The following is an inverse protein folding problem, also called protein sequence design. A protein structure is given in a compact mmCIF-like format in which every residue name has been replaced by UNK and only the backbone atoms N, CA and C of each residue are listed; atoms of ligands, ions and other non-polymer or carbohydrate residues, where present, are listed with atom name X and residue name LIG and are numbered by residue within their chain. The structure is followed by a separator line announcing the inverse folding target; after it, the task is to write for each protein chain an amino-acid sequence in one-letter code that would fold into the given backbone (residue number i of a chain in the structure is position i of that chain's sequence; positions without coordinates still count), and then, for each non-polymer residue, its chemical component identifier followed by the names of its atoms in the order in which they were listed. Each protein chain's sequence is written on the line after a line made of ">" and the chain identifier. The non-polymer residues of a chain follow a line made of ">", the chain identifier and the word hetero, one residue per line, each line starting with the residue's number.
data_IF_411175344258
#
_entry.id   IF_411175344258
#
_cell.length_a   1.000
_cell.length_b   1.000
_cell.length_c   1.000
_cell.angle_alpha   90.00
_cell.angle_beta   90.00
_cell.angle_gamma   90.00
#
_symmetry.space_group_name_H-M   'P 1'
#
loop_
_entity.id
_entity.type
_entity.pdbx_description
1 polymer ?
#
# COMPACT_ATOMS: atom_id res chain seq x y z
N UNK A 1 -13.66 -4.08 12.47
CA UNK A 1 -12.69 -2.68 12.28
C UNK A 1 -12.48 -2.66 11.29
N UNK A 2 -12.07 -0.96 11.08
CA UNK A 2 -10.89 -0.86 10.03
C UNK A 2 -9.69 -1.45 10.32
N UNK A 3 -8.81 -1.67 8.89
CA UNK A 3 -7.18 -2.22 9.12
C UNK A 3 -6.91 -0.78 10.21
N UNK A 4 -6.04 -0.56 10.93
CA UNK A 4 -5.11 0.63 11.87
C UNK A 4 -4.31 1.47 10.39
N UNK A 5 -4.10 2.38 10.37
CA UNK A 5 -3.27 3.26 9.74
C UNK A 5 -2.31 2.34 9.59
N UNK A 6 -1.33 2.60 8.56
CA UNK A 6 -0.29 1.14 8.51
C UNK A 6 0.88 1.89 9.05
N UNK A 7 1.12 2.06 10.47
CA UNK A 7 1.94 2.80 11.30
C UNK A 7 3.32 2.40 10.97
N UNK A 8 3.74 0.94 10.58
CA UNK A 8 4.63 0.05 9.98
C UNK A 8 5.20 -0.64 8.77
N UNK A 9 6.50 -0.30 8.37
CA UNK A 9 6.53 -0.84 7.75
C UNK A 9 7.30 -2.13 8.02
N UNK A 10 7.21 -3.26 8.15
CA UNK A 10 8.19 -4.34 7.95
C UNK A 10 9.37 -3.96 7.24
N UNK A 11 10.55 -3.43 8.35
CA UNK A 11 11.67 -3.47 7.56
C UNK A 11 12.20 -3.83 6.62
N UNK A 12 11.83 -5.10 5.69
CA UNK A 12 11.47 -6.09 4.94
C UNK A 12 10.55 -4.93 3.75
N UNK A 13 9.92 -4.36 4.10
CA UNK A 13 9.32 -3.42 2.62
C UNK A 13 9.78 -1.89 2.35
N UNK A 14 10.61 -1.51 3.43
CA UNK A 14 11.21 -0.16 3.37
C UNK A 14 12.47 -0.77 2.82
N UNK A 15 12.73 -1.73 2.91
CA UNK A 15 14.41 -2.05 2.35
C UNK A 15 13.89 -2.29 0.48
N UNK A 16 12.93 -3.00 0.70
CA UNK A 16 12.11 -3.67 -0.73
C UNK A 16 11.84 -1.79 -1.52
N UNK A 17 11.44 -0.96 -0.84
CA UNK A 17 10.96 0.07 -1.87
C UNK A 17 12.45 0.93 -1.47
N UNK A 18 13.18 1.10 -0.55
CA UNK A 18 14.82 1.55 -1.03
C UNK A 18 15.21 1.08 -2.42
N UNK A 19 15.67 -0.08 -2.47
CA UNK A 19 15.94 -0.83 -3.89
C UNK A 19 15.29 -0.64 -4.80
N UNK A 20 13.96 -0.72 -5.14
CA UNK A 20 13.60 0.11 -6.39
C UNK A 20 13.98 1.29 -6.61
N UNK A 21 14.06 2.67 -5.83
CA UNK A 21 13.87 3.19 -5.94
C UNK A 21 15.71 3.94 -6.11
N UNK A 22 16.13 3.75 -5.42
CA UNK A 22 17.93 3.75 -5.83
C UNK A 22 18.31 3.27 -6.86
N UNK A 23 17.74 2.16 -7.58
CA UNK A 23 18.15 1.82 -8.96
C UNK A 23 17.40 2.47 -10.01
N UNK A 24 16.79 3.83 -9.72
CA UNK A 24 16.28 4.87 -10.74
C UNK A 24 16.64 6.03 -10.50
N UNK A 25 17.91 6.46 -11.02
CA UNK A 25 18.17 8.00 -10.88
C UNK A 25 17.02 9.08 -10.89
N UNK A 26 16.48 8.82 -11.32
CA UNK A 26 15.28 9.81 -11.63
C UNK A 26 14.23 9.87 -10.24
N UNK A 27 13.88 8.59 -9.71
CA UNK A 27 13.09 8.40 -8.80
C UNK A 27 14.00 8.86 -7.27
N UNK A 28 15.53 8.48 -6.97
CA UNK A 28 16.23 8.66 -6.25
C UNK A 28 16.92 9.66 -5.84
N UNK A 29 16.67 10.97 -7.27
CA UNK A 29 16.90 12.44 -6.85
C UNK A 29 15.29 13.06 -6.04
N UNK A 30 14.64 12.47 -6.00
CA UNK A 30 13.44 12.70 -5.91
C UNK A 30 12.88 12.39 -4.37
N UNK A 31 13.03 10.75 -3.87
CA UNK A 31 12.48 10.06 -2.61
C UNK A 31 13.68 10.00 -2.30
N UNK A 32 15.08 9.72 -2.14
CA UNK A 32 16.24 9.19 -1.26
C UNK A 32 16.00 9.53 -0.19
N UNK A 33 16.09 11.48 0.16
CA UNK A 33 16.31 11.79 1.25
C UNK A 33 15.06 11.85 2.15
N UNK A 34 13.98 11.59 1.75
CA UNK A 34 12.48 11.38 2.80
C UNK A 34 12.72 9.48 3.20
N UNK A 35 13.16 8.43 2.09
CA UNK A 35 13.31 7.05 2.03
C UNK A 35 14.58 6.92 3.28
N UNK A 36 15.75 7.85 3.82
CA UNK A 36 16.57 7.99 4.42
C UNK A 36 16.44 8.14 5.65
N UNK A 37 15.62 9.57 5.40
CA UNK A 37 14.55 10.11 7.20
C UNK A 37 13.53 9.60 7.53
N UNK A 38 12.43 8.34 6.66
CA UNK A 38 11.42 8.16 7.82
C UNK A 38 11.72 7.19 8.91
N UNK A 39 12.74 7.22 9.23
CA UNK A 39 13.46 6.61 10.55
C UNK A 39 13.88 7.81 11.52
N UNK A 40 14.28 9.00 11.11
CA UNK A 40 15.28 9.70 12.16
C UNK A 40 13.83 10.00 13.15
N UNK A 41 14.39 10.48 14.50
CA UNK A 41 13.51 10.79 16.02
C UNK A 41 13.35 12.03 15.88
N UNK A 42 12.70 12.73 16.23
CA UNK A 42 12.71 14.19 16.30
C UNK A 42 11.83 15.01 14.95
N UNK A 43 11.61 14.48 14.07
CA UNK A 43 10.26 15.14 13.30
C UNK A 43 8.74 15.40 13.68
N UNK A 44 8.38 15.81 13.10
CA UNK A 44 6.61 16.09 13.74
C UNK A 44 6.03 14.94 12.50
N UNK A 45 5.78 13.90 12.84
CA UNK A 45 4.73 13.21 12.02
C UNK A 45 4.19 13.87 10.85
N UNK A 46 3.09 14.66 10.89
CA UNK A 46 2.41 15.50 10.03
C UNK A 46 2.91 15.94 9.06
N UNK A 47 3.98 17.28 9.76
CA UNK A 47 5.13 17.75 8.59
C UNK A 47 5.85 17.05 7.76
N UNK A 48 6.07 15.88 8.13
CA UNK A 48 6.37 14.86 7.43
C UNK A 48 5.83 14.01 6.47
N UNK A 49 4.60 13.62 6.94
CA UNK A 49 3.97 12.73 6.15
C UNK A 49 2.79 13.80 4.93
N UNK A 50 2.71 14.84 4.90
CA UNK A 50 3.01 15.86 3.91
C UNK A 50 3.75 16.12 3.24
N UNK A 51 5.03 16.30 3.47
CA UNK A 51 5.87 16.49 2.60
C UNK A 51 6.17 15.19 1.79
N UNK A 52 5.91 14.29 2.19
CA UNK A 52 6.42 12.32 1.77
C UNK A 52 5.24 12.79 0.53
N UNK A 53 3.98 13.04 0.67
CA UNK A 53 3.08 12.62 -0.04
C UNK A 53 3.39 13.80 -1.60
N UNK A 54 3.48 14.89 -1.25
CA UNK A 54 3.94 15.79 -2.11
C UNK A 54 4.79 15.22 -3.20
N UNK A 55 6.16 14.76 -1.81
CA UNK A 55 6.91 14.05 -3.32
C UNK A 55 6.59 13.04 -4.05
N UNK A 56 5.62 11.92 -3.63
CA UNK A 56 5.45 10.81 -4.29
C UNK A 56 4.72 10.98 -5.27
N UNK A 57 3.38 12.57 -5.32
CA UNK A 57 2.72 13.16 -6.49
C UNK A 57 3.52 13.69 -7.54
N UNK A 58 5.06 14.26 -6.77
CA UNK A 58 5.95 14.38 -7.96
C UNK A 58 6.57 13.02 -9.30
N UNK A 59 6.84 11.99 -8.02
CA UNK A 59 7.13 11.18 -8.49
C UNK A 59 6.23 10.61 -9.66
N UNK A 60 5.21 10.37 -9.60
CA UNK A 60 3.79 9.65 -10.02
C UNK A 60 3.70 10.68 -11.18
N UNK A 61 3.95 11.90 -11.53
CA UNK A 61 4.41 12.95 -12.46
C UNK A 61 5.38 12.44 -13.67
N UNK A 62 6.65 12.09 -12.85
CA UNK A 62 7.69 12.20 -13.68
C UNK A 62 7.71 10.63 -13.89
N UNK A 63 7.00 9.69 -13.00
CA UNK A 63 7.74 8.26 -13.43
C UNK A 63 6.14 7.54 -13.54
N UNK A 64 5.05 8.05 -14.11
CA UNK A 64 3.14 7.66 -14.37
C UNK A 64 3.11 5.80 -14.15
N UNK A 65 4.03 4.95 -15.32
CA UNK A 65 4.04 3.89 -14.97
C UNK A 65 4.39 3.07 -13.69
N UNK A 66 5.52 3.90 -13.41
CA UNK A 66 6.26 3.03 -12.26
C UNK A 66 4.85 2.46 -11.22
N UNK A 67 5.12 1.29 -11.11
CA UNK A 67 3.82 0.02 -10.12
C UNK A 67 4.66 0.85 -8.65
N UNK A 68 5.48 0.77 -8.65
CA UNK A 68 6.23 1.03 -6.78
C UNK A 68 5.63 2.24 -6.43
N UNK A 69 5.81 3.41 -7.15
CA UNK A 69 4.91 5.09 -7.12
C UNK A 69 3.92 5.01 -7.15
N UNK A 70 2.93 4.00 -7.85
CA UNK A 70 1.82 4.01 -7.65
C UNK A 70 1.52 3.63 -6.31
N UNK A 71 1.72 2.33 -5.90
CA UNK A 71 1.39 1.46 -4.49
C UNK A 71 2.06 2.52 -3.69
N UNK A 72 3.21 2.99 -3.09
CA UNK A 72 3.54 4.12 -2.11
C UNK A 72 2.74 5.20 -2.22
N UNK A 73 2.14 5.93 -3.40
CA UNK A 73 1.31 7.08 -3.23
C UNK A 73 -0.65 6.67 -2.90
N UNK A 74 -0.95 5.55 -3.47
CA UNK A 74 -1.82 4.84 -3.24
C UNK A 74 -1.99 4.46 -1.49
N UNK A 75 -0.69 3.74 -0.96
CA UNK A 75 -0.71 3.80 0.14
C UNK A 75 0.04 5.18 1.24
N UNK A 76 0.29 6.49 1.07
CA UNK A 76 -0.07 7.83 1.38
C UNK A 76 -1.73 8.27 1.44
N UNK A 77 -1.82 7.97 0.29
CA UNK A 77 -3.42 8.23 0.34
C UNK A 77 -4.65 7.90 1.27
N UNK A 78 -4.42 6.26 1.40
CA UNK A 78 -4.83 5.39 2.34
C UNK A 78 -4.93 5.99 3.80
N UNK A 79 -3.52 6.24 4.00
CA UNK A 79 -2.99 6.66 5.09
C UNK A 79 -4.09 8.22 5.55
N UNK A 80 -4.28 8.84 4.99
CA UNK A 80 -4.54 10.40 4.98
C UNK A 80 -6.07 9.58 4.87
N UNK A 81 -6.79 8.57 4.96
CA UNK A 81 -8.13 8.13 4.97
C UNK A 81 -8.87 8.96 3.39
N UNK A 82 -7.86 8.98 2.61
CA UNK A 82 -8.32 9.20 1.12
C UNK A 82 -8.90 7.82 0.17
N UNK A 83 -9.58 7.69 0.86
CA UNK A 83 -10.08 5.82 0.54
C UNK A 83 -10.49 5.80 -1.57
N UNK A 84 -10.72 6.92 -2.21
CA UNK A 84 -11.31 6.72 -3.22
C UNK A 84 -9.88 6.75 -4.12
N UNK A 85 -9.66 7.93 -4.06
CA UNK A 85 -8.11 8.24 -4.31
C UNK A 85 -7.09 7.01 -4.18
N UNK A 86 -7.02 6.30 -3.11
CA UNK A 86 -6.18 5.30 -2.77
C UNK A 86 -6.68 4.27 -3.36
N UNK A 87 -8.11 4.29 -3.66
CA UNK A 87 -8.27 2.59 -4.18
C UNK A 87 -7.99 2.86 -5.67
N UNK A 88 -7.59 3.36 -6.41
CA UNK A 88 -7.28 4.54 -8.00
C UNK A 88 -5.84 3.43 -7.82
N UNK A 89 -5.41 4.40 -7.32
CA UNK A 89 -3.90 3.95 -7.37
C UNK A 89 -3.14 2.80 -6.62
N UNK A 90 -3.81 1.99 -6.13
CA UNK A 90 -3.35 0.69 -5.46
C UNK A 90 -4.03 -0.49 -6.88
N UNK A 91 -4.87 -0.43 -7.39
CA UNK A 91 -5.61 -0.57 -8.87
C UNK A 91 -4.31 -0.91 -9.96
N UNK A 92 -3.85 0.20 -9.99
CA UNK A 92 -3.21 0.60 -11.04
C UNK A 92 -2.18 0.09 -11.13
N UNK A 93 -1.89 0.41 -9.65
CA UNK A 93 -0.06 -0.47 -9.21
C UNK A 93 -0.11 -1.92 -9.82
N UNK A 94 -1.25 -2.71 -8.84
CA UNK A 94 -1.42 -3.75 -8.87
C UNK A 94 -1.71 -4.10 -10.70
N UNK A 95 -2.19 -3.56 -11.32
CA UNK A 95 -2.30 -3.79 -13.02
C UNK A 95 -0.99 -3.74 -13.98
N UNK A 96 0.16 -2.91 -13.23
CA UNK A 96 1.31 -2.75 -14.13
C UNK A 96 2.38 -3.48 -13.43
N UNK A 97 1.63 -5.16 -12.41
CA UNK A 97 2.97 -5.94 -12.39
C UNK A 97 3.34 -5.64 -11.46
N UNK A 98 2.64 -5.21 -10.01
CA UNK A 98 3.61 -4.50 -8.80
C UNK A 98 4.99 -5.23 -8.44
N UNK A 99 6.19 -5.36 -8.49
CA UNK A 99 6.73 -6.05 -8.31
C UNK A 99 7.49 -5.53 -6.74
N UNK A 100 8.32 -6.13 -5.70
CA UNK A 100 8.58 -7.40 -5.51
C UNK A 100 6.80 -7.41 -4.94
N UNK A 101 6.67 -9.04 -4.57
CA UNK A 101 5.11 -10.01 -4.26
C UNK A 101 4.88 -9.66 -3.01
N UNK A 102 5.80 -9.05 -1.81
CA UNK A 102 5.21 -8.55 -0.88
C UNK A 102 4.30 -7.58 -1.05
N UNK A 103 5.31 -6.32 -1.82
CA UNK A 103 4.46 -5.31 -2.09
C UNK A 103 2.89 -4.99 -2.79
N UNK A 104 3.15 -6.37 -3.58
CA UNK A 104 1.61 -6.71 -4.29
C UNK A 104 0.70 -7.28 -3.60
N UNK A 105 1.32 -7.93 -2.29
CA UNK A 105 0.15 -8.83 -1.47
C UNK A 105 0.14 -7.46 0.03
N UNK A 106 0.56 -6.82 0.07
CA UNK A 106 -0.01 -5.36 0.88
C UNK A 106 -0.61 -4.16 0.46
N UNK A 107 -0.47 -4.07 -0.69
CA UNK A 107 -1.30 -3.35 -2.05
C UNK A 107 -2.47 -4.17 -1.97
N UNK A 108 -3.04 -5.40 -2.01
CA UNK A 108 -3.54 -6.00 -2.26
C UNK A 108 -4.67 -6.07 -1.03
N UNK A 109 -3.70 -6.15 0.41
CA UNK A 109 -5.02 -5.95 1.71
C UNK A 109 -5.41 -4.69 1.99
N UNK A 110 -4.71 -3.78 1.40
CA UNK A 110 -5.46 -2.98 1.67
C UNK A 110 -6.56 -2.05 0.05
N UNK A 111 -6.60 -2.94 -0.86
CA UNK A 111 -7.44 -3.09 -1.31
C UNK A 111 -8.90 -3.97 -0.75
N UNK A 112 -8.50 -4.81 -0.46
CA UNK A 112 -9.31 -6.12 0.26
C UNK A 112 -10.36 -5.24 1.28
N UNK A 113 -9.41 -4.11 1.97
CA UNK A 113 -10.26 -3.38 3.43
C UNK A 113 -10.88 -2.16 2.32
N UNK A 114 -10.80 -1.31 1.61
CA UNK A 114 -10.96 -0.54 0.97
C UNK A 114 -12.08 -0.97 0.39
N UNK A 115 -12.20 -2.30 -0.54
CA UNK A 115 -13.64 -3.23 -1.45
C UNK A 115 -14.85 -3.40 0.10
N UNK A 116 -14.19 -4.07 0.87
CA UNK A 116 -15.16 -4.50 2.34
C UNK A 116 -15.95 -3.14 2.65
N UNK A 117 -14.82 -1.94 3.18
CA UNK A 117 -15.87 -0.85 3.80
C UNK A 117 -16.47 0.13 2.59
N UNK A 118 -16.36 -0.05 1.27
CA UNK A 118 -17.58 0.37 0.19
C UNK A 118 -18.81 -0.70 0.10
N UNK A 119 -18.76 -1.41 0.65
CA UNK A 119 -19.29 -2.24 0.46
C UNK A 119 -19.53 -3.89 -1.03
N UNK A 120 -18.20 -3.91 -1.64
CA UNK A 120 -18.41 -4.52 -2.19
C UNK A 120 -17.10 -6.00 -2.01
N UNK A 121 -18.76 -7.02 -1.20
CA UNK A 121 -17.76 -7.89 -0.74
C UNK A 121 -17.67 -8.67 -1.63
N UNK A 122 -18.00 -9.30 -2.63
CA UNK A 122 -17.44 -9.71 -3.73
C UNK A 122 -16.38 -9.63 -4.37
N UNK A 123 -15.90 -8.46 -4.86
CA UNK A 123 -14.54 -8.03 -5.00
C UNK A 123 -13.51 -8.46 -3.74
N UNK A 124 -14.19 -7.71 -2.37
CA UNK A 124 -13.20 -8.33 -1.29
C UNK A 124 -13.17 -9.71 -1.12
N UNK A 125 -13.82 -10.63 -1.64
CA UNK A 125 -13.73 -11.63 -0.73
C UNK A 125 -13.26 -12.91 -1.85
N UNK A 126 -13.24 -12.22 -3.50
CA UNK A 126 -12.20 -12.64 -4.45
C UNK A 126 -10.63 -12.45 -4.04
N UNK A 127 -10.59 -11.21 -3.56
CA UNK A 127 -8.95 -10.39 -3.39
C UNK A 127 -8.75 -11.24 -2.05
N UNK A 128 -9.35 -11.46 -0.88
CA UNK A 128 -9.02 -12.03 -0.05
C UNK A 128 -8.45 -13.84 -0.56
N UNK A 129 -8.90 -14.42 -1.10
CA UNK A 129 -9.05 -15.68 -1.00
C UNK A 129 -7.16 -15.44 -2.20
N UNK A 130 -7.01 -14.40 -2.44
CA UNK A 130 -5.53 -14.87 -3.30
C UNK A 130 -4.98 -14.04 -2.06
N UNK A 131 -4.73 -13.78 -1.11
CA UNK A 131 -3.74 -13.52 0.27
C UNK A 131 -4.17 -14.67 0.83
N UNK A 132 -5.42 -15.52 0.65
CA UNK A 132 -5.61 -16.61 1.82
C UNK A 132 -4.25 -17.93 1.42
N UNK A 133 -4.41 -17.81 -0.16
CA UNK A 133 -3.57 -18.72 -1.22
C UNK A 133 -2.02 -17.98 -0.93
N UNK A 134 -1.41 -17.00 -0.07
CA UNK A 134 -0.22 -17.07 -0.30
C UNK A 134 0.79 -17.57 0.61
N UNK A 135 2.46 -17.67 0.04
CA UNK A 135 3.02 -18.34 0.71
C UNK A 135 3.45 -18.15 1.76
N UNK A 136 3.11 -16.13 1.93
CA UNK A 136 3.78 -15.57 3.44
C UNK A 136 2.79 -15.83 4.46
N UNK A 137 3.00 -16.44 5.22
CA UNK A 137 2.12 -16.85 6.64
C UNK A 137 1.28 -15.36 6.99
N UNK A 138 1.79 -14.36 7.23
CA UNK A 138 1.04 -12.93 7.70
C UNK A 138 -0.05 -13.00 6.62
N UNK A 139 0.33 -12.69 5.42
CA UNK A 139 -0.64 -12.40 4.56
C UNK A 139 -1.82 -13.65 4.32
N UNK A 140 -1.71 -14.73 4.54
CA UNK A 140 -2.46 -15.95 4.25
C UNK A 140 -3.46 -15.66 5.46
N UNK A 141 -3.05 -15.82 6.89
CA UNK A 141 -3.88 -15.37 8.32
C UNK A 141 -4.65 -14.00 7.66
N UNK A 142 -4.10 -13.13 7.14
CA UNK A 142 -4.51 -12.26 6.75
C UNK A 142 -5.74 -12.19 5.66
N UNK A 143 -5.79 -12.92 4.66
CA UNK A 143 -6.82 -13.57 3.76
C UNK A 143 -7.96 -14.07 4.30
N UNK A 144 -7.87 -15.22 5.69
CA UNK A 144 -8.59 -16.10 6.11
C UNK A 144 -9.39 -15.06 7.05
N UNK A 145 -8.95 -14.19 7.82
CA UNK A 145 -9.55 -13.45 8.78
C UNK A 145 -10.55 -12.35 7.79
N UNK A 146 -10.03 -12.16 6.99
CA UNK A 146 -10.72 -11.16 5.90
C UNK A 146 -12.08 -11.87 5.26
N UNK A 147 -12.12 -13.11 4.96
CA UNK A 147 -12.77 -14.00 4.25
C UNK A 147 -14.19 -14.38 5.49
N UNK A 148 -13.89 -14.41 6.33
CA UNK A 148 -14.64 -14.76 7.88
C UNK A 148 -15.35 -13.49 7.97
N UNK A 149 -14.45 -12.57 8.12
CA UNK A 149 -15.15 -10.86 8.58
C UNK A 149 -16.68 -11.10 6.91
N UNK A 150 -16.01 -11.26 6.04
CA UNK A 150 -16.84 -11.00 4.69
C UNK A 150 -17.91 -11.95 4.96
N UNK A 151 -17.88 -13.42 5.49
CA UNK A 151 -19.10 -14.49 5.46
C UNK A 151 -20.06 -13.49 6.46
N UNK A 152 -19.60 -12.61 7.87
CA UNK A 152 -20.26 -12.77 8.93
C UNK A 152 -21.09 -11.39 8.42
N UNK A 153 -20.11 -10.29 7.58
CA UNK A 153 -21.16 -9.22 7.34
C UNK A 153 -22.33 -9.83 6.73
N UNK A 154 -22.36 -10.89 5.33
CA UNK A 154 -23.25 -11.49 4.30
C UNK A 154 -24.28 -12.06 5.12
N UNK A 155 -23.98 -12.71 6.15
CA UNK A 155 -25.16 -13.28 7.16
C UNK A 155 -25.66 -12.07 8.27
N UNK A 156 -25.63 -10.91 8.12
CA UNK A 156 -26.65 -10.00 8.69
C UNK A 156 -27.66 -9.05 7.69
#
# INVERSE_FOLDING_TARGET
>A
DVLPRVTRAPERRLLLVKLHVLGRPALSALLRDELVQLWRPGRSPESSEAAWRARLEEAARQAPDDAVVRYLLGRALYNDLEFGPAERWLRASLASGLSPVELRLEALALLVNLQYRRGAWDDAARDARTLAAAAIEEYRALGEDWLDRIAWRRSR
#
